data_IF_381557601541
#
_entry.id   IF_381557601541
#
_cell.length_a   1.000
_cell.length_b   1.000
_cell.length_c   1.000
_cell.angle_alpha   90.00
_cell.angle_beta   90.00
_cell.angle_gamma   90.00
#
_symmetry.space_group_name_H-M   'P 1'
#
loop_
_entity.id
_entity.type
_entity.pdbx_description
1 polymer ?
#
# COMPACT_ATOMS: atom_id res chain seq x y z
N UNK A 1 2.72 -8.00 -10.46
CA UNK A 1 2.78 -6.24 -9.42
C UNK A 1 1.36 -5.73 -9.62
N UNK A 2 0.74 -5.45 -10.36
CA UNK A 2 -0.45 -5.19 -10.64
C UNK A 2 -1.72 -6.51 -9.64
N UNK A 3 -1.19 -7.48 -10.21
CA UNK A 3 -1.86 -8.50 -9.43
C UNK A 3 -1.92 -9.15 -8.04
N UNK A 4 -0.47 -8.86 -7.58
CA UNK A 4 -0.32 -8.82 -5.96
C UNK A 4 -1.22 -8.02 -5.44
N UNK A 5 -0.59 -6.77 -5.57
CA UNK A 5 -1.35 -5.93 -4.78
C UNK A 5 -2.90 -5.46 -5.38
N UNK A 6 -3.52 -5.42 -6.21
CA UNK A 6 -5.12 -5.81 -6.66
C UNK A 6 -5.24 -7.26 -5.65
N UNK A 7 -4.76 -8.37 -5.23
CA UNK A 7 -5.03 -9.19 -4.98
C UNK A 7 -5.30 -9.53 -3.69
N UNK A 8 -5.03 -8.01 -2.69
CA UNK A 8 -5.27 -7.85 -1.51
C UNK A 8 -6.34 -7.07 -1.58
N UNK A 9 -7.40 -7.72 -1.25
CA UNK A 9 -9.24 -7.30 -1.62
C UNK A 9 -9.21 -6.23 0.66
N UNK A 10 -8.29 -5.42 0.67
CA UNK A 10 -8.43 -4.91 1.67
C UNK A 10 -8.47 -3.50 1.22
N UNK A 11 -9.13 -2.36 2.45
CA UNK A 11 -9.83 -0.93 2.21
C UNK A 11 -8.75 -0.30 1.21
N UNK A 12 -9.32 0.74 0.48
CA UNK A 12 -8.62 1.64 -0.49
C UNK A 12 -7.56 2.33 -0.06
N UNK A 13 -7.81 2.34 1.54
CA UNK A 13 -6.44 3.46 2.26
C UNK A 13 -4.79 2.35 2.11
N UNK A 14 -5.22 0.99 2.41
CA UNK A 14 -4.37 0.12 2.18
C UNK A 14 -3.54 0.18 0.82
N UNK A 15 -3.88 0.17 -0.37
CA UNK A 15 -3.75 0.52 -1.38
C UNK A 15 -2.86 1.75 -2.34
N UNK A 16 -3.56 3.06 -1.44
CA UNK A 16 -3.17 4.22 -1.68
C UNK A 16 -1.95 4.33 -0.98
N UNK A 17 -1.67 3.78 0.27
CA UNK A 17 -0.39 3.66 0.99
C UNK A 17 0.58 2.82 0.39
N UNK A 18 0.23 1.94 -0.18
CA UNK A 18 0.94 1.07 -1.06
C UNK A 18 1.81 1.83 -2.09
N UNK A 19 0.81 2.53 -3.15
CA UNK A 19 1.18 3.34 -4.26
C UNK A 19 2.11 4.29 -3.96
N UNK A 20 1.41 5.07 -2.92
CA UNK A 20 2.44 6.57 -1.98
C UNK A 20 3.52 5.94 -1.93
N UNK A 21 4.10 4.46 -0.90
CA UNK A 21 4.99 4.19 -0.61
C UNK A 21 6.47 3.92 -1.62
N UNK A 22 5.62 2.92 -2.69
CA UNK A 22 6.55 2.56 -3.66
C UNK A 22 7.06 3.92 -4.94
N UNK A 23 6.13 4.32 -4.83
CA UNK A 23 6.89 6.28 -5.34
C UNK A 23 7.40 6.97 -4.06
N UNK A 24 8.04 6.87 -2.98
CA UNK A 24 8.56 7.58 -2.48
C UNK A 24 7.67 8.94 -2.34
N UNK A 25 6.63 8.81 -2.22
CA UNK A 25 5.59 10.27 -2.19
C UNK A 25 4.58 10.30 -0.83
N UNK A 26 5.25 9.06 0.41
CA UNK A 26 4.35 9.48 1.36
C UNK A 26 5.59 10.64 1.84
N UNK A 27 4.30 11.67 3.01
CA UNK A 27 4.98 13.00 3.70
C UNK A 27 6.53 12.33 4.68
N UNK A 28 7.29 11.69 4.68
CA UNK A 28 8.40 11.34 5.43
C UNK A 28 9.43 12.78 5.28
N UNK A 29 10.12 12.78 6.54
CA UNK A 29 11.19 14.16 6.47
C UNK A 29 11.92 14.42 5.04
N UNK A 30 12.34 13.04 4.47
CA UNK A 30 12.72 13.78 3.33
C UNK A 30 12.07 13.84 2.36
N UNK A 31 10.96 13.33 2.00
CA UNK A 31 9.99 13.83 0.91
C UNK A 31 9.48 15.41 1.69
N UNK A 32 9.08 15.90 2.63
CA UNK A 32 8.94 17.11 2.83
C UNK A 32 9.98 17.96 3.04
N UNK A 33 11.21 17.78 2.89
CA UNK A 33 12.55 18.70 2.78
C UNK A 33 12.88 19.12 1.37
N UNK A 34 12.28 17.47 0.32
CA UNK A 34 12.60 17.69 -1.31
C UNK A 34 11.23 18.79 -1.74
N UNK A 35 10.15 18.91 -0.95
CA UNK A 35 8.97 19.87 -1.12
C UNK A 35 8.98 21.48 -0.32
N UNK A 36 10.15 21.25 0.13
CA UNK A 36 11.23 22.84 1.08
C UNK A 36 9.74 23.26 2.16
N UNK A 37 8.78 22.04 2.84
CA UNK A 37 8.18 22.05 4.00
C UNK A 37 8.63 22.25 5.01
N UNK A 38 9.48 21.29 5.24
CA UNK A 38 11.29 21.75 6.84
C UNK A 38 11.88 21.63 6.17
N UNK A 39 12.68 22.20 6.94
CA UNK A 39 14.74 22.11 7.37
C UNK A 39 15.39 21.09 7.11
N UNK A 40 14.67 20.11 8.51
CA UNK A 40 15.33 18.79 9.01
C UNK A 40 14.69 17.50 8.49
N UNK A 41 15.81 16.51 7.69
CA UNK A 41 14.83 15.67 7.56
C UNK A 41 15.47 14.34 8.49
N UNK A 42 15.69 14.73 9.55
CA UNK A 42 15.90 13.31 10.77
C UNK A 42 14.32 12.93 11.18
N UNK A 43 14.38 11.68 11.33
CA UNK A 43 13.28 10.82 11.83
C UNK A 43 13.07 11.59 13.20
N UNK A 44 11.79 12.40 13.48
CA UNK A 44 11.16 12.47 14.76
C UNK A 44 11.26 11.95 15.84
N UNK A 45 10.94 10.54 15.29
CA UNK A 45 10.65 9.05 16.79
C UNK A 45 12.41 8.41 16.93
N UNK A 46 13.46 8.94 16.20
CA UNK A 46 14.65 7.96 16.87
C UNK A 46 15.71 9.24 16.23
N UNK A 47 15.95 10.15 15.81
CA UNK A 47 16.90 11.49 14.75
C UNK A 47 17.33 10.90 14.35
N UNK A 48 17.47 9.42 13.52
CA UNK A 48 18.32 9.34 12.54
C UNK A 48 18.17 10.42 11.30
N UNK A 49 19.19 10.90 10.69
CA UNK A 49 19.23 11.48 9.70
C UNK A 49 18.83 10.98 8.55
N UNK A 50 17.51 12.05 7.46
CA UNK A 50 17.53 11.36 6.57
C UNK A 50 16.29 9.87 6.11
N UNK A 51 15.26 10.48 6.88
CA UNK A 51 13.92 9.44 6.76
C UNK A 51 13.62 9.65 5.97
N UNK A 52 13.95 8.41 5.03
CA UNK A 52 12.93 8.16 3.91
C UNK A 52 12.02 6.65 4.35
N UNK A 53 11.03 6.48 3.43
CA UNK A 53 10.20 5.92 3.57
C UNK A 53 10.69 4.60 3.81
N UNK A 54 11.43 3.87 3.55
CA UNK A 54 12.69 2.66 4.21
C UNK A 54 12.92 2.63 5.58
N UNK A 55 13.09 3.75 6.23
CA UNK A 55 13.52 3.99 7.41
C UNK A 55 12.12 4.35 8.44
N UNK A 56 11.49 5.14 7.49
CA UNK A 56 9.85 5.38 8.34
C UNK A 56 9.25 3.79 8.78
N UNK A 57 9.00 2.83 7.59
CA UNK A 57 8.48 1.49 7.65
C UNK A 57 9.30 0.28 8.28
N UNK A 58 10.47 0.41 7.84
CA UNK A 58 11.09 -0.97 8.06
C UNK A 58 12.44 -0.70 9.66
N UNK A 59 13.08 0.55 9.24
CA UNK A 59 14.68 0.38 10.12
C UNK A 59 14.26 1.35 10.67
N UNK A 60 13.14 2.18 11.09
CA UNK A 60 13.32 2.80 12.85
C UNK A 60 13.41 2.03 13.95
N UNK A 61 13.39 2.45 14.96
CA UNK A 61 13.34 1.74 16.29
C UNK A 61 11.76 1.10 16.35
N UNK A 62 11.16 2.25 16.12
CA UNK A 62 9.36 2.06 16.68
C UNK A 62 8.88 0.85 15.75
N UNK A 63 9.30 0.66 14.15
CA UNK A 63 8.65 0.06 13.56
C UNK A 63 9.93 -1.68 13.55
N UNK A 64 10.96 -1.42 13.89
CA UNK A 64 11.53 -2.76 14.30
C UNK A 64 10.82 -3.25 15.34
N UNK A 65 10.54 -2.58 16.42
CA UNK A 65 9.80 -3.02 18.19
C UNK A 65 8.51 -4.46 17.16
N UNK A 66 7.39 -3.64 16.33
CA UNK A 66 6.28 -4.08 15.78
C UNK A 66 6.24 -5.42 14.88
N UNK A 67 7.65 -4.89 13.95
CA UNK A 67 8.25 -6.25 13.44
C UNK A 67 8.69 -7.39 14.07
N UNK A 68 9.62 -7.41 14.80
CA UNK A 68 9.88 -8.17 16.10
C UNK A 68 8.32 -8.87 16.94
N UNK A 69 7.67 -8.11 17.46
CA UNK A 69 6.59 -8.31 17.84
C UNK A 69 5.66 -9.19 17.20
N UNK A 70 5.41 -9.00 15.67
CA UNK A 70 4.89 -9.39 14.77
C UNK A 70 5.56 -10.74 14.23
N UNK A 71 6.45 -11.16 14.62
CA UNK A 71 7.28 -12.60 13.97
C UNK A 71 7.57 -12.23 12.75
N UNK A 72 7.87 -11.34 11.96
CA UNK A 72 8.31 -10.90 10.94
C UNK A 72 10.23 -10.34 10.66
N UNK A 73 11.03 -10.92 11.76
CA UNK A 73 12.21 -10.96 11.94
C UNK A 73 13.19 -11.10 10.21
N UNK A 74 12.64 -11.19 9.40
CA UNK A 74 13.53 -11.13 8.23
C UNK A 74 13.10 -9.66 7.66
N UNK A 75 12.40 -9.04 8.29
CA UNK A 75 11.81 -7.57 7.68
C UNK A 75 13.07 -6.50 8.74
N UNK A 76 13.43 -6.69 10.06
CA UNK A 76 14.09 -6.50 10.78
C UNK A 76 15.96 -6.88 10.67
N UNK A 77 16.04 -8.02 9.60
CA UNK A 77 17.30 -8.04 9.39
C UNK A 77 17.53 -7.32 7.92
N UNK A 78 16.68 -6.74 6.98
CA UNK A 78 16.80 -5.63 6.06
C UNK A 78 18.21 -4.85 6.48
N UNK A 79 18.74 -4.91 5.32
CA UNK A 79 19.89 -3.67 5.46
C UNK A 79 19.31 -2.12 5.22
N UNK A 80 20.01 -1.20 5.88
CA UNK A 80 19.19 0.21 5.84
C UNK A 80 19.90 0.67 4.22
N UNK A 81 20.19 -0.11 3.76
CA UNK A 81 20.80 0.46 1.90
C UNK A 81 19.31 0.27 1.10
N UNK A 82 18.08 -0.51 1.34
CA UNK A 82 17.08 -1.15 0.36
C UNK A 82 15.81 -0.25 0.63
N UNK A 83 15.63 0.64 -0.50
CA UNK A 83 14.28 1.35 -0.69
C UNK A 83 13.19 0.47 -0.46
N UNK A 84 11.84 1.43 -0.38
CA UNK A 84 10.86 0.67 0.22
C UNK A 84 9.73 -0.14 -0.58
N UNK A 85 10.33 0.08 -1.94
CA UNK A 85 9.63 -0.84 -2.91
C UNK A 85 10.83 -2.50 -2.99
N UNK A 86 12.31 -2.01 -2.62
CA UNK A 86 12.87 -3.38 -2.73
C UNK A 86 12.11 -4.51 -1.90
N UNK A 87 11.83 -3.80 -0.46
CA UNK A 87 11.81 -4.61 0.77
C UNK A 87 10.33 -5.21 0.56
N UNK A 88 9.16 -4.44 0.16
CA UNK A 88 7.91 -4.89 -0.52
C UNK A 88 7.88 -6.07 -1.33
N UNK A 89 8.97 -5.98 -2.18
CA UNK A 89 9.12 -6.81 -3.44
C UNK A 89 9.89 -7.93 -3.02
N UNK A 90 10.45 -8.26 -1.79
CA UNK A 90 11.64 -8.99 -1.46
C UNK A 90 9.95 -10.08 -0.28
N UNK A 91 9.45 -9.32 0.00
CA UNK A 91 9.06 -9.72 1.14
C UNK A 91 7.36 -10.40 0.42
N UNK A 92 7.04 -9.84 -1.13
CA UNK A 92 5.92 -10.73 -1.71
C UNK A 92 6.58 -12.33 -2.13
N UNK A 93 7.83 -12.20 -2.35
CA UNK A 93 9.00 -13.15 -2.72
C UNK A 93 8.93 -14.41 -1.77
N UNK A 94 9.14 -14.06 -0.67
CA UNK A 94 9.70 -14.92 0.09
C UNK A 94 8.18 -15.27 1.25
N UNK A 95 7.46 -15.03 1.28
CA UNK A 95 5.95 -14.95 2.21
C UNK A 95 5.09 -15.64 1.32
N UNK A 96 3.97 -16.17 1.95
CA UNK A 96 3.04 -16.51 1.32
C UNK A 96 1.79 -15.12 1.17
N UNK A 97 0.47 -15.23 0.15
CA UNK A 97 -0.29 -14.62 0.02
C UNK A 97 -0.77 -13.73 1.40
N UNK A 98 -1.31 -14.99 2.14
CA UNK A 98 -1.78 -14.56 3.92
C UNK A 98 -0.95 -13.42 4.70
N UNK A 99 0.30 -13.85 4.48
CA UNK A 99 1.25 -13.42 5.17
C UNK A 99 1.78 -12.26 4.46
N UNK A 100 1.84 -11.73 3.51
CA UNK A 100 2.14 -10.35 3.01
C UNK A 100 1.36 -9.50 2.66
N UNK A 101 -0.15 -9.78 2.52
CA UNK A 101 -1.43 -9.02 3.14
C UNK A 101 -1.51 -8.24 4.54
N UNK A 102 -1.32 -9.75 5.72
CA UNK A 102 -0.61 -9.02 6.80
C UNK A 102 0.99 -8.08 6.90
N UNK A 103 1.46 -8.41 6.01
CA UNK A 103 2.68 -7.39 6.63
C UNK A 103 2.26 -5.63 6.10
N UNK A 104 1.62 -6.28 4.79
CA UNK A 104 1.26 -4.57 3.99
C UNK A 104 0.45 -3.78 5.19
N UNK A 105 -0.75 -4.63 6.06
CA UNK A 105 -1.69 -4.11 6.92
C UNK A 105 -0.67 -3.25 7.69
N UNK A 106 0.66 -4.14 8.17
CA UNK A 106 1.49 -3.79 8.94
C UNK A 106 2.22 -2.45 8.74
N UNK A 107 2.35 -2.58 8.03
CA UNK A 107 3.64 -1.59 6.97
C UNK A 107 2.46 -0.03 7.60
N UNK A 108 1.06 -0.39 7.06
CA UNK A 108 0.20 0.81 6.52
C UNK A 108 -0.04 1.27 8.58
N UNK A 109 -0.12 0.27 9.13
CA UNK A 109 -0.28 0.94 10.71
C UNK A 109 0.42 1.46 11.03
N UNK A 110 1.87 1.19 11.00
CA UNK A 110 2.90 1.88 11.27
C UNK A 110 3.17 3.32 10.49
N UNK A 111 2.99 3.51 9.39
CA UNK A 111 2.65 4.50 9.09
C UNK A 111 1.95 5.55 9.40
N UNK A 112 0.39 5.19 9.83
CA UNK A 112 -0.15 5.84 10.73
C UNK A 112 -0.26 6.20 12.25
N UNK A 113 0.44 5.18 12.80
CA UNK A 113 1.20 5.87 14.06
C UNK A 113 1.96 7.23 13.64
N UNK A 114 2.80 6.71 12.79
CA UNK A 114 3.78 8.15 12.88
C UNK A 114 2.94 9.49 12.18
N UNK A 115 1.66 9.42 11.20
CA UNK A 115 1.35 10.64 10.97
C UNK A 115 0.63 11.41 11.89
N UNK A 116 0.59 10.66 12.79
CA UNK A 116 0.15 11.16 14.50
C UNK A 116 0.75 12.03 15.20
N UNK A 117 2.65 11.84 15.12
CA UNK A 117 2.87 12.47 15.54
C UNK A 117 3.16 13.98 15.00
N UNK A 118 3.00 13.48 13.40
CA UNK A 118 3.18 14.97 12.44
C UNK A 118 2.04 15.95 12.76
N UNK A 119 0.78 15.45 13.09
CA UNK A 119 -0.41 16.16 13.86
C UNK A 119 -0.94 16.26 15.30
N UNK A 120 0.18 16.31 15.98
CA UNK A 120 0.54 16.75 17.18
C UNK A 120 -0.03 15.74 18.15
N UNK A 121 -0.50 14.56 17.89
CA UNK A 121 -1.12 13.28 18.57
C UNK A 121 -0.18 12.04 19.25
N UNK A 122 -0.40 11.71 20.63
CA UNK A 122 0.82 10.56 20.71
C UNK A 122 1.10 9.55 20.24
N UNK A 123 2.08 9.15 19.66
CA UNK A 123 1.92 7.54 19.41
C UNK A 123 1.82 6.23 20.41
N UNK A 124 1.32 5.61 19.97
CA UNK A 124 0.78 3.88 20.47
C UNK A 124 1.62 3.38 20.50
N UNK A 125 2.14 2.43 21.82
CA UNK A 125 3.26 1.57 22.37
C UNK A 125 3.05 0.08 21.64
N UNK A 126 4.23 -0.30 20.91
CA UNK A 126 4.29 -1.09 19.57
C UNK A 126 3.40 -2.04 19.77
N UNK A 127 3.31 -2.59 21.33
CA UNK A 127 2.32 -3.44 21.50
C UNK A 127 0.42 -3.39 21.24
N UNK A 128 0.29 -2.30 21.46
CA UNK A 128 -1.01 -1.23 21.29
C UNK A 128 -1.19 -1.64 19.10
N UNK A 129 -0.34 -1.01 18.74
CA UNK A 129 -0.41 -1.48 17.46
C UNK A 129 -0.69 -2.80 17.00
N UNK A 130 0.12 -3.61 17.43
CA UNK A 130 0.38 -5.10 16.78
C UNK A 130 -1.15 -5.69 17.38
N UNK A 131 -1.58 -5.19 18.45
CA UNK A 131 -2.89 -5.66 19.24
C UNK A 131 -3.77 -4.85 17.81
N UNK A 132 -3.42 -4.14 17.46
CA UNK A 132 -4.68 -3.23 16.79
C UNK A 132 -4.66 -4.08 15.42
N UNK A 133 -3.49 -4.56 14.78
CA UNK A 133 -3.57 -4.65 13.49
C UNK A 133 -3.90 -6.47 13.71
N UNK A 134 -3.35 -7.40 14.47
CA UNK A 134 -3.88 -8.47 14.74
C UNK A 134 -5.67 -8.73 14.49
N UNK A 135 -6.45 -7.33 15.14
CA UNK A 135 -7.67 -7.67 15.40
C UNK A 135 -8.38 -6.90 14.41
N UNK A 136 -7.16 -6.08 13.38
CA UNK A 136 -7.85 -5.41 11.90
C UNK A 136 -8.14 -6.50 10.95
N UNK A 137 -6.91 -7.50 11.14
CA UNK A 137 -6.60 -8.56 10.03
C UNK A 137 -7.47 -10.26 10.64
N UNK A 138 -7.70 -9.97 11.67
CA UNK A 138 -8.69 -11.34 11.91
C UNK A 138 -9.88 -10.70 11.27
N UNK A 139 -10.65 -9.25 11.37
CA UNK A 139 -11.67 -9.13 10.96
C UNK A 139 -11.52 -8.84 9.08
N UNK A 140 -10.40 -8.86 8.71
CA UNK A 140 -9.94 -8.67 6.75
C UNK A 140 -10.33 -10.39 6.57
N UNK A 141 -9.44 -11.30 6.99
CA UNK A 141 -9.91 -12.88 7.04
C UNK A 141 -11.39 -12.90 6.89
N UNK A 142 -11.46 -12.80 8.20
CA UNK A 142 -13.41 -13.20 8.46
C UNK A 142 -14.04 -12.61 7.36
N UNK A 143 -13.97 -11.27 6.75
CA UNK A 143 -15.12 -11.16 5.99
C UNK A 143 -14.51 -11.47 4.38
N UNK A 144 -13.30 -12.18 4.42
CA UNK A 144 -12.86 -12.55 3.04
C UNK A 144 -13.57 -14.33 2.99
N UNK A 145 -13.06 -15.08 3.87
CA UNK A 145 -13.83 -16.26 3.95
C UNK A 145 -15.39 -16.26 4.14
N UNK A 146 -16.15 -15.11 4.63
CA UNK A 146 -17.86 -15.75 4.56
C UNK A 146 -18.05 -15.05 3.24
N UNK A 147 -17.37 -14.32 2.56
CA UNK A 147 -17.63 -14.29 0.87
C UNK A 147 -17.28 -14.94 -0.23
N UNK A 148 -17.02 -16.70 0.43
CA UNK A 148 -16.33 -17.75 0.07
C UNK A 148 -17.43 -18.68 -0.18
N UNK A 149 -18.56 -18.22 1.24
CA UNK A 149 -19.22 -19.48 1.31
C UNK A 149 -20.72 -19.32 0.55
N UNK A 150 -20.26 -17.79 -0.19
CA UNK A 150 -22.14 -17.45 -1.13
C UNK A 150 -22.13 -17.70 -2.24
N UNK A 151 -21.16 -17.99 -2.69
CA UNK A 151 -21.14 -18.43 -4.77
C UNK A 151 -21.78 -20.06 -5.24
N UNK A 152 -22.73 -19.64 -5.40
CA UNK A 152 -23.60 -20.79 -6.27
C UNK A 152 -22.65 -20.83 -7.33
N UNK A 153 -22.46 -21.52 -8.33
CA UNK A 153 -21.80 -22.10 -9.52
C UNK A 153 -22.06 -21.35 -10.40
N UNK A 154 -21.91 -20.17 -10.99
CA UNK A 154 -22.54 -19.52 -12.49
C UNK A 154 -21.30 -19.77 -13.00
N UNK A 155 -21.44 -20.85 -14.09
CA UNK A 155 -20.40 -21.00 -15.47
C UNK A 155 -20.31 -19.80 -16.38
N UNK A 156 -19.00 -19.37 -16.14
CA UNK A 156 -18.42 -18.47 -17.17
C UNK A 156 -18.14 -19.32 -18.26
N UNK A 157 -18.95 -18.51 -19.56
CA UNK A 157 -18.74 -18.89 -20.91
C UNK A 157 -17.50 -18.42 -20.92
N UNK A 158 -16.03 -18.54 -20.98
CA UNK A 158 -15.09 -18.03 -21.63
C UNK A 158 -15.02 -17.99 -22.90
N UNK A 159 -15.30 -16.57 -23.72
CA UNK A 159 -14.62 -15.96 -25.31
C UNK A 159 -14.00 -14.79 -25.01
N UNK A 160 -13.05 -14.63 -26.13
CA UNK A 160 -12.08 -13.58 -25.84
C UNK A 160 -11.54 -12.94 -24.88
N UNK A 161 -10.81 -12.96 -24.72
CA UNK A 161 -9.06 -11.63 -24.65
C UNK A 161 -8.35 -11.46 -26.22
N UNK A 162 -8.41 -10.72 -26.77
CA UNK A 162 -7.32 -10.32 -27.55
C UNK A 162 -6.28 -9.85 -26.83
N UNK A 163 -5.29 -10.37 -27.04
CA UNK A 163 -3.75 -10.33 -26.41
C UNK A 163 -3.09 -8.98 -27.16
N UNK A 164 -2.85 -8.08 -26.93
CA UNK A 164 -2.04 -6.87 -27.66
C UNK A 164 -0.55 -6.98 -27.44
N UNK A 165 -0.02 -7.29 -28.41
CA UNK A 165 1.33 -7.45 -28.53
C UNK A 165 2.47 -6.29 -28.11
N UNK A 166 3.08 -6.16 -27.33
CA UNK A 166 3.93 -5.07 -27.33
C UNK A 166 5.55 -5.14 -28.43
N UNK A 167 5.37 -3.72 -28.75
CA UNK A 167 6.16 -3.38 -29.74
C UNK A 167 7.01 -2.83 -29.21
N UNK A 168 8.46 -3.48 -29.73
CA UNK A 168 10.02 -3.39 -28.75
C UNK A 168 10.71 -2.23 -28.61
N UNK A 169 10.24 -0.88 -29.40
CA UNK A 169 10.68 0.25 -29.67
C UNK A 169 10.07 1.81 -28.86
N UNK A 170 9.47 1.65 -27.59
CA UNK A 170 9.09 2.51 -27.19
C UNK A 170 9.93 3.51 -25.85
N UNK A 171 10.63 4.43 -26.22
CA UNK A 171 11.68 5.41 -25.27
C UNK A 171 10.72 5.91 -24.12
N UNK A 172 11.81 6.11 -22.93
CA UNK A 172 10.92 6.04 -21.83
C UNK A 172 10.25 7.21 -22.01
N UNK A 173 9.28 7.78 -22.22
CA UNK A 173 8.30 8.70 -21.85
C UNK A 173 7.43 8.81 -20.55
N UNK A 174 7.49 9.74 -19.90
CA UNK A 174 7.26 10.09 -18.37
C UNK A 174 5.74 9.71 -18.40
N UNK A 175 4.83 9.32 -17.79
CA UNK A 175 3.21 9.40 -17.84
C UNK A 175 2.87 9.48 -16.43
N UNK A 176 1.90 9.97 -16.26
CA UNK A 176 1.09 10.49 -15.12
C UNK A 176 -0.09 9.42 -14.69
N UNK A 177 -0.26 8.68 -14.01
CA UNK A 177 -1.05 7.83 -13.54
C UNK A 177 -2.06 8.60 -12.50
N UNK A 178 -2.82 8.84 -12.46
CA UNK A 178 -4.36 10.25 -12.08
C UNK A 178 -5.24 8.86 -11.19
N UNK A 179 -5.44 8.27 -9.92
CA UNK A 179 -6.62 7.67 -9.67
C UNK A 179 -7.51 8.13 -8.87
N UNK A 180 -9.18 8.12 -9.04
CA UNK A 180 -9.84 8.69 -7.83
C UNK A 180 -10.61 7.22 -7.50
N UNK A 181 -11.71 7.30 -6.58
CA UNK A 181 -12.66 6.23 -5.90
C UNK A 181 -13.31 7.02 -5.44
N UNK A 182 -15.00 6.40 -5.76
CA UNK A 182 -16.29 7.19 -5.49
C UNK A 182 -16.99 5.87 -4.61
N UNK A 183 -17.81 6.02 -4.20
CA UNK A 183 -18.58 5.35 -2.95
C UNK A 183 -19.88 5.37 -2.73
N UNK A 184 -20.85 4.91 -3.62
CA UNK A 184 -22.12 4.95 -3.42
C UNK A 184 -22.83 4.59 -2.01
N UNK A 185 -23.29 5.54 -1.46
CA UNK A 185 -23.94 5.19 0.19
C UNK A 185 -25.02 4.35 -0.08
N UNK A 186 -25.98 4.07 -1.12
CA UNK A 186 -27.06 3.48 -1.32
C UNK A 186 -26.96 2.02 -1.48
N UNK A 187 -25.97 2.06 -2.45
CA UNK A 187 -26.20 0.65 -3.03
C UNK A 187 -24.50 -0.34 -2.44
N UNK A 188 -24.01 0.10 -1.39
CA UNK A 188 -22.85 -0.22 -1.03
C UNK A 188 -21.83 -0.90 -2.02
N UNK A 189 -21.77 0.07 -2.95
CA UNK A 189 -20.99 -0.33 -4.76
C UNK A 189 -20.18 1.15 -4.50
N UNK A 190 -18.46 0.85 -5.07
CA UNK A 190 -17.78 1.33 -4.87
C UNK A 190 -16.93 1.40 -6.39
N UNK A 191 -16.98 2.60 -7.10
CA UNK A 191 -16.38 3.05 -8.40
C UNK A 191 -14.94 3.33 -8.19
N UNK A 192 -14.01 2.85 -9.32
CA UNK A 192 -12.68 3.23 -9.27
C UNK A 192 -12.52 3.99 -10.98
N UNK A 193 -11.85 5.17 -10.98
CA UNK A 193 -11.22 5.80 -12.25
C UNK A 193 -9.79 5.86 -11.89
N UNK A 194 -9.32 5.30 -13.03
CA UNK A 194 -7.88 5.74 -13.45
C UNK A 194 -7.81 6.44 -14.60
N UNK A 195 -7.13 7.60 -14.78
CA UNK A 195 -6.78 8.38 -16.05
C UNK A 195 -4.79 8.40 -16.03
N UNK A 196 -4.87 8.33 -16.87
CA UNK A 196 -3.49 8.04 -17.59
C UNK A 196 -3.48 9.26 -18.12
N UNK A 197 -2.28 9.83 -18.21
CA UNK A 197 -1.53 10.98 -18.62
C UNK A 197 -0.45 11.19 -19.52
N UNK A 198 -0.28 11.73 -20.50
CA UNK A 198 1.01 12.27 -21.15
C UNK A 198 1.75 13.15 -20.10
N UNK A 199 3.31 13.77 -20.52
CA UNK A 199 3.76 14.51 -19.96
C UNK A 199 3.34 16.40 -20.09
N UNK A 200 2.38 16.20 -22.03
CA UNK A 200 2.03 17.41 -21.73
C UNK A 200 0.55 17.46 -21.00
N UNK A 201 -0.19 16.39 -20.09
CA UNK A 201 -1.49 16.46 -19.32
C UNK A 201 -2.06 16.21 -20.31
N UNK A 202 -2.51 15.73 -21.40
CA UNK A 202 -3.32 15.03 -22.72
C UNK A 202 -3.74 13.88 -21.64
N UNK A 203 -4.86 13.48 -21.75
CA UNK A 203 -5.71 12.16 -21.56
C UNK A 203 -4.97 10.79 -22.73
N UNK A 204 -4.13 10.14 -22.37
CA UNK A 204 -3.91 8.93 -23.31
C UNK A 204 -4.66 7.80 -23.03
N UNK A 205 -5.21 7.48 -21.71
CA UNK A 205 -6.33 6.00 -21.35
C UNK A 205 -7.35 6.76 -20.14
N UNK A 206 -8.24 6.25 -20.17
CA UNK A 206 -9.16 5.92 -19.26
C UNK A 206 -9.81 4.84 -18.85
N UNK A 207 -9.88 4.30 -17.44
CA UNK A 207 -10.34 3.37 -16.74
C UNK A 207 -11.50 3.32 -15.94
N UNK A 208 -12.53 2.96 -15.82
CA UNK A 208 -13.67 3.34 -14.71
C UNK A 208 -14.02 1.76 -14.82
N UNK A 209 -14.27 1.43 -13.50
CA UNK A 209 -14.58 -0.19 -13.10
C UNK A 209 -15.71 0.50 -12.09
N UNK A 210 -17.06 -0.26 -12.38
CA UNK A 210 -18.14 0.11 -11.17
C UNK A 210 -18.73 -1.52 -10.95
N UNK A 211 -19.13 -1.71 -9.20
CA UNK A 211 -20.56 -2.87 -9.76
C UNK A 211 -19.77 -3.90 -8.27
N UNK A 212 -18.81 -3.21 -7.29
CA UNK A 212 -19.06 -4.28 -6.24
C UNK A 212 -20.32 -3.62 -5.16
N UNK A 213 -21.17 -4.26 -5.14
CA UNK A 213 -22.01 -4.51 -3.80
C UNK A 213 -21.51 -5.52 -2.80
N UNK A 214 -21.12 -4.55 -1.69
CA UNK A 214 -21.42 -4.88 -0.16
C UNK A 214 -22.37 -5.79 0.29
N UNK A 215 -22.94 -6.68 -0.08
CA UNK A 215 -24.23 -7.29 1.21
C UNK A 215 -23.53 -7.72 2.35
#
# INVERSE_FOLDING_TARGET
MVEAILGIKNTQENFTFCVRGFHEILPTRIGLEKRKIVSNNSCELCGFGGESNAHAIFWCPFAQEIWKLLEFTFLHEVREVIDFKNVILYAAEVVEKDLFEKIIISAWAIWMERNKITHGQHLGQPQQVVNWIDSYYGTVVSARDGAKVSSLPIQRNRNNSEVLHRDPQEEQRHTILMVDAAVLNNTSSVGLGAIILSEDRRVSKRYTWGGFMFE
#
